data_IF_707351053606
#
_entry.id   IF_707351053606
#
_cell.length_a   1.000
_cell.length_b   1.000
_cell.length_c   1.000
_cell.angle_alpha   90.00
_cell.angle_beta   90.00
_cell.angle_gamma   90.00
#
_symmetry.space_group_name_H-M   'P 1'
#
loop_
_entity.id
_entity.type
_entity.pdbx_description
1 polymer ?
#
# COMPACT_ATOMS: atom_id res chain seq x y z
N UNK A 1 14.75 50.85 24.75
CA UNK A 1 15.06 49.70 23.68
C UNK A 1 14.08 48.75 23.99
N UNK A 2 12.95 48.50 23.17
CA UNK A 2 12.02 47.34 22.69
C UNK A 2 12.88 46.63 21.88
N UNK A 3 13.42 45.42 22.54
CA UNK A 3 14.40 44.65 21.63
C UNK A 3 12.36 44.01 21.37
N UNK A 4 12.73 43.77 19.80
CA UNK A 4 11.61 43.04 18.88
C UNK A 4 11.53 41.73 19.20
N UNK A 5 10.25 41.49 19.95
CA UNK A 5 9.66 39.94 20.24
C UNK A 5 9.84 39.01 18.97
N UNK A 6 10.71 38.47 18.06
CA UNK A 6 11.45 37.78 17.17
C UNK A 6 10.50 36.31 17.81
N UNK A 7 9.45 35.95 18.06
CA UNK A 7 8.23 34.95 18.07
C UNK A 7 8.54 34.08 17.23
N UNK A 8 9.76 33.62 17.11
CA UNK A 8 9.51 32.14 16.44
C UNK A 8 8.65 31.19 16.69
N UNK A 9 7.05 31.90 16.22
CA UNK A 9 6.39 31.04 16.34
C UNK A 9 6.67 30.24 15.29
N UNK A 10 6.89 28.65 15.12
CA UNK A 10 7.26 27.94 14.24
C UNK A 10 6.01 27.33 13.53
N UNK A 11 5.94 28.10 12.12
CA UNK A 11 4.71 27.84 11.66
C UNK A 11 4.50 26.76 11.15
N UNK A 12 2.73 26.60 11.19
CA UNK A 12 2.14 25.29 11.10
C UNK A 12 2.31 24.86 9.52
N UNK A 13 1.95 23.56 9.30
CA UNK A 13 1.65 23.05 7.97
C UNK A 13 0.35 23.55 7.36
N UNK A 14 -0.58 24.10 7.91
CA UNK A 14 -1.30 25.27 7.55
C UNK A 14 -1.07 26.47 7.22
N UNK A 15 -0.62 27.34 7.99
CA UNK A 15 0.28 28.87 7.57
C UNK A 15 1.06 28.70 6.74
N UNK A 16 1.96 27.77 6.70
CA UNK A 16 2.59 27.31 5.31
C UNK A 16 1.88 27.50 3.72
N UNK A 17 0.91 26.33 4.10
CA UNK A 17 0.08 26.36 2.77
C UNK A 17 -0.46 27.62 2.62
N UNK A 18 -1.14 28.02 3.46
CA UNK A 18 -2.00 29.65 3.33
C UNK A 18 -1.07 30.64 2.99
N UNK A 19 -0.36 30.40 3.12
CA UNK A 19 1.09 31.64 2.38
C UNK A 19 1.66 31.56 1.26
N UNK A 20 1.68 30.24 0.96
CA UNK A 20 2.11 29.83 -0.36
C UNK A 20 0.78 30.10 -1.70
N UNK A 21 -0.82 29.46 -0.91
CA UNK A 21 -1.96 29.87 -1.91
C UNK A 21 -1.78 31.45 -2.25
N UNK A 22 -1.66 32.34 -1.05
CA UNK A 22 -1.68 33.61 -1.35
C UNK A 22 -0.58 34.50 -1.86
N UNK A 23 0.72 33.97 -2.19
CA UNK A 23 1.98 34.18 -3.00
C UNK A 23 1.76 33.24 -4.70
N UNK A 24 1.12 32.21 -4.34
CA UNK A 24 0.92 31.94 -5.76
C UNK A 24 0.32 32.68 -6.94
N UNK A 25 -0.63 33.77 -7.10
CA UNK A 25 -0.70 35.00 -8.35
C UNK A 25 0.07 35.41 -8.96
N UNK A 26 1.17 35.55 -7.26
CA UNK A 26 2.55 36.82 -7.74
C UNK A 26 3.74 36.41 -8.50
N UNK A 27 3.64 34.93 -8.26
CA UNK A 27 4.55 34.39 -9.02
C UNK A 27 4.80 34.05 -10.67
N UNK A 28 6.22 34.40 -11.30
CA UNK A 28 6.29 33.73 -12.32
C UNK A 28 5.81 32.50 -13.29
N UNK A 29 5.37 32.46 -14.13
CA UNK A 29 4.52 31.05 -14.80
C UNK A 29 5.62 30.35 -14.82
N UNK A 30 6.52 30.76 -14.77
CA UNK A 30 8.38 29.26 -15.12
C UNK A 30 8.24 29.03 -13.25
N UNK A 31 8.27 29.55 -12.40
CA UNK A 31 8.05 29.38 -11.08
C UNK A 31 7.49 28.28 -10.51
N UNK A 32 5.90 29.32 -11.11
CA UNK A 32 4.91 28.33 -10.90
C UNK A 32 4.79 26.67 -11.42
N UNK A 33 5.51 26.53 -12.57
CA UNK A 33 5.31 25.38 -13.18
C UNK A 33 6.57 24.79 -12.34
N UNK A 34 7.58 24.99 -12.24
CA UNK A 34 8.49 24.11 -11.56
C UNK A 34 8.20 23.58 -10.03
N UNK A 35 7.51 24.47 -9.52
CA UNK A 35 6.46 23.82 -8.15
C UNK A 35 5.80 23.23 -8.36
N UNK A 36 5.10 22.97 -9.36
CA UNK A 36 4.08 21.87 -9.71
C UNK A 36 4.77 20.62 -9.65
N UNK A 37 5.70 20.97 -10.62
CA UNK A 37 6.65 19.68 -11.31
C UNK A 37 7.45 19.37 -9.99
N UNK A 38 7.71 19.73 -9.33
CA UNK A 38 8.20 19.46 -7.96
C UNK A 38 7.47 19.03 -6.75
N UNK A 39 5.69 19.35 -6.60
CA UNK A 39 4.84 18.72 -5.95
C UNK A 39 4.38 17.30 -6.53
N UNK A 40 4.11 17.21 -7.81
CA UNK A 40 4.08 15.86 -8.59
C UNK A 40 5.55 14.71 -8.27
N UNK A 41 6.27 15.61 -8.35
CA UNK A 41 7.63 14.38 -8.06
C UNK A 41 7.83 13.81 -6.89
N UNK A 42 7.27 14.65 -6.03
CA UNK A 42 7.43 14.34 -4.50
C UNK A 42 5.94 13.33 -4.23
N UNK A 43 4.98 13.47 -4.42
CA UNK A 43 4.02 12.47 -4.63
C UNK A 43 3.91 11.13 -5.19
N UNK A 44 4.79 11.26 -6.47
CA UNK A 44 4.90 9.94 -7.34
C UNK A 44 5.74 9.37 -6.66
N UNK A 45 6.86 9.69 -5.83
CA UNK A 45 8.02 9.25 -4.98
C UNK A 45 7.41 8.34 -3.69
N UNK A 46 6.49 9.28 -3.26
CA UNK A 46 5.89 8.83 -1.98
C UNK A 46 4.90 7.34 -2.43
N UNK A 47 3.69 7.52 -3.67
CA UNK A 47 3.16 6.79 -4.03
C UNK A 47 4.00 5.29 -4.22
N UNK A 48 5.67 5.54 -5.00
CA UNK A 48 6.27 4.10 -5.19
C UNK A 48 6.61 3.44 -3.46
N UNK A 49 7.09 4.16 -2.66
CA UNK A 49 7.11 3.93 -1.52
C UNK A 49 6.03 3.25 -0.82
N UNK A 50 4.87 3.55 -0.92
CA UNK A 50 3.72 3.15 -0.51
C UNK A 50 2.94 2.02 -1.34
N UNK A 51 3.38 1.60 -2.45
CA UNK A 51 2.85 0.75 -2.90
C UNK A 51 3.97 -0.61 -2.56
N UNK A 52 5.39 -0.06 -2.46
CA UNK A 52 6.26 -1.23 -1.74
C UNK A 52 5.35 -1.53 -0.09
N UNK A 53 5.16 -0.78 0.59
CA UNK A 53 4.49 -0.94 1.69
C UNK A 53 3.31 -1.89 1.68
N UNK A 54 2.51 -1.41 0.64
CA UNK A 54 1.35 -2.44 0.93
C UNK A 54 1.63 -3.64 0.31
N UNK A 55 2.29 -3.87 -0.81
CA UNK A 55 2.50 -5.01 -1.27
C UNK A 55 3.63 -5.99 0.36
N UNK A 56 4.46 -5.26 1.14
CA UNK A 56 5.14 -6.13 2.36
C UNK A 56 4.18 -6.37 3.30
N UNK A 57 2.63 -5.33 3.42
CA UNK A 57 1.88 -5.68 4.03
C UNK A 57 0.54 -6.75 3.51
N UNK A 58 -0.03 -6.85 2.26
CA UNK A 58 -1.06 -7.37 1.74
C UNK A 58 -0.43 -9.04 1.17
N UNK A 59 0.97 -8.81 0.70
CA UNK A 59 1.26 -10.53 0.17
C UNK A 59 1.64 -11.33 1.63
N UNK A 60 0.52 -12.34 1.41
CA UNK A 60 0.66 -13.48 2.74
C UNK A 60 1.96 -14.13 2.70
N UNK A 61 2.69 -14.34 4.29
CA UNK A 61 3.71 -14.94 4.24
C UNK A 61 3.43 -16.48 4.34
N UNK A 62 2.48 -17.18 4.38
CA UNK A 62 2.16 -19.22 4.20
C UNK A 62 1.02 -18.81 3.58
N UNK A 63 1.03 -19.89 2.00
CA UNK A 63 -0.29 -19.44 1.16
C UNK A 63 -1.42 -20.58 1.68
N UNK A 64 -0.82 -21.13 2.71
CA UNK A 64 -1.52 -22.55 3.06
C UNK A 64 -2.64 -22.24 3.85
N UNK A 65 -3.16 -20.60 4.90
CA UNK A 65 -3.74 -20.94 6.04
C UNK A 65 -4.27 -18.93 5.65
N UNK A 66 -4.68 -18.90 4.55
CA UNK A 66 -5.32 -17.57 4.45
C UNK A 66 -6.68 -17.97 3.83
N UNK A 67 -7.76 -17.77 4.63
CA UNK A 67 -9.07 -17.57 4.39
C UNK A 67 -9.44 -16.39 4.69
N UNK A 68 -8.44 -15.18 5.48
CA UNK A 68 -9.08 -14.52 5.97
C UNK A 68 -9.44 -12.96 5.08
N UNK A 69 -8.59 -12.99 4.09
CA UNK A 69 -8.64 -12.40 2.82
C UNK A 69 -10.04 -12.72 2.02
N UNK A 70 -10.64 -13.76 1.87
CA UNK A 70 -11.54 -14.52 1.24
C UNK A 70 -13.41 -13.79 1.63
N UNK A 71 -13.52 -13.11 2.72
CA UNK A 71 -14.21 -12.44 3.08
C UNK A 71 -14.67 -11.13 3.04
N UNK A 72 -13.92 -10.40 2.32
CA UNK A 72 -13.92 -9.25 1.18
C UNK A 72 -14.57 -9.11 -0.27
N UNK A 73 -15.70 -9.73 -0.56
CA UNK A 73 -16.53 -9.88 -2.13
C UNK A 73 -15.92 -8.29 -2.54
N UNK A 74 -16.21 -8.75 -4.23
CA UNK A 74 -15.78 -7.10 -5.00
C UNK A 74 -17.04 -6.43 -4.65
N UNK A 75 -17.61 -5.37 -4.01
CA UNK A 75 -18.74 -5.16 -3.78
C UNK A 75 -19.60 -4.90 -2.64
N UNK A 76 -19.03 -4.38 -1.52
CA UNK A 76 -19.81 -3.31 -0.76
C UNK A 76 -18.89 -2.50 0.52
N UNK A 77 -18.36 -1.52 -0.07
CA UNK A 77 -17.77 -0.69 0.73
C UNK A 77 -19.02 0.28 1.41
N UNK A 78 -20.38 0.35 1.16
CA UNK A 78 -20.95 1.05 1.66
C UNK A 78 -21.62 1.01 3.14
N UNK A 79 -21.36 -0.17 4.32
CA UNK A 79 -21.90 -0.77 5.11
C UNK A 79 -20.97 -0.69 6.47
N UNK A 80 -21.11 1.00 6.94
CA UNK A 80 -20.89 1.28 8.10
C UNK A 80 -21.71 0.35 9.31
N UNK A 81 -20.67 -0.62 10.09
CA UNK A 81 -21.04 -1.43 11.14
C UNK A 81 -19.70 -1.93 11.50
N UNK A 82 -19.64 -1.02 12.86
CA UNK A 82 -19.14 -1.98 13.85
C UNK A 82 -19.40 -3.18 14.44
N UNK A 83 -19.11 -4.18 14.85
CA UNK A 83 -19.89 -5.61 14.98
C UNK A 83 -18.84 -6.03 15.55
N UNK A 84 -18.91 -6.62 16.77
CA UNK A 84 -18.46 -6.96 17.79
C UNK A 84 -17.92 -9.01 17.74
N UNK A 85 -16.81 -9.13 18.33
CA UNK A 85 -16.27 -10.07 18.51
C UNK A 85 -17.33 -11.09 18.92
N UNK A 86 -17.42 -12.51 18.10
CA UNK A 86 -18.10 -13.79 18.40
C UNK A 86 -17.49 -14.95 18.26
N UNK A 87 -16.88 -15.93 19.18
CA UNK A 87 -16.22 -16.89 19.56
C UNK A 87 -17.15 -18.28 18.35
N UNK A 88 -16.25 -18.60 17.71
CA UNK A 88 -16.73 -20.26 17.13
C UNK A 88 -15.34 -21.25 16.88
N UNK A 89 -15.24 -21.54 18.10
CA UNK A 89 -13.95 -22.66 18.03
C UNK A 89 -15.09 -23.92 17.40
N UNK A 90 -14.90 -24.76 16.46
CA UNK A 90 -15.46 -26.02 16.01
C UNK A 90 -14.21 -26.56 15.77
N UNK A 91 -13.63 -27.60 16.29
CA UNK A 91 -12.63 -28.34 15.39
C UNK A 91 -12.48 -29.07 14.19
N UNK A 92 -11.66 -29.16 13.46
CA UNK A 92 -11.32 -30.55 12.66
C UNK A 92 -9.85 -30.76 12.35
N UNK A 93 -9.23 -31.71 13.51
CA UNK A 93 -8.06 -32.18 13.27
C UNK A 93 -8.15 -33.58 12.20
N UNK A 94 -7.30 -32.96 11.28
CA UNK A 94 -7.31 -34.37 10.20
C UNK A 94 -6.06 -33.76 9.42
N UNK A 95 -5.11 -34.67 9.78
CA UNK A 95 -3.86 -34.56 8.99
C UNK A 95 -4.07 -35.95 8.33
N UNK A 96 -4.18 -35.33 7.06
CA UNK A 96 -3.68 -36.06 5.80
C UNK A 96 -2.66 -35.94 4.62
N UNK A 97 -1.57 -36.21 4.89
CA UNK A 97 -0.40 -36.41 3.79
C UNK A 97 -0.32 -36.68 2.80
N UNK A 98 -0.17 -36.28 2.00
CA UNK A 98 0.43 -36.55 0.11
C UNK A 98 -1.20 -36.35 -1.08
N UNK A 99 -0.94 -35.69 -1.04
CA UNK A 99 -1.21 -35.05 -2.41
C UNK A 99 -0.39 -34.21 -3.08
N UNK A 100 0.36 -34.00 -4.09
CA UNK A 100 0.94 -32.56 -4.84
C UNK A 100 -0.37 -32.18 -5.80
N UNK A 101 -1.31 -31.57 -5.13
CA UNK A 101 -2.29 -31.00 -5.58
C UNK A 101 -2.04 -29.67 -6.43
N UNK A 102 -2.34 -29.78 -7.97
CA UNK A 102 -1.71 -28.33 -8.73
C UNK A 102 -3.00 -27.48 -8.34
N UNK A 103 -3.11 -27.16 -7.67
CA UNK A 103 -4.62 -26.31 -7.14
C UNK A 103 -3.54 -25.18 -6.59
N UNK A 104 -2.47 -25.05 -6.01
CA UNK A 104 -1.75 -23.98 -5.42
C UNK A 104 -1.07 -22.58 -6.08
N UNK A 105 -0.94 -22.89 -7.84
CA UNK A 105 -0.90 -22.17 -8.83
C UNK A 105 -1.70 -21.20 -8.73
N UNK A 106 -3.29 -21.50 -8.73
CA UNK A 106 -4.44 -20.77 -8.48
C UNK A 106 -4.21 -20.16 -7.51
N UNK A 107 -4.23 -20.54 -6.57
CA UNK A 107 -4.53 -19.44 -5.33
C UNK A 107 -3.42 -18.55 -5.11
N UNK A 108 -2.41 -18.79 -5.65
CA UNK A 108 -1.17 -17.68 -5.63
C UNK A 108 -1.54 -16.68 -6.31
N UNK A 109 -1.90 -17.18 -7.73
CA UNK A 109 -2.48 -16.04 -8.59
C UNK A 109 -3.68 -15.02 -8.32
N UNK A 110 -4.43 -15.33 -7.91
CA UNK A 110 -5.88 -14.68 -7.34
C UNK A 110 -5.32 -13.73 -6.06
N UNK A 111 -4.22 -14.39 -5.14
CA UNK A 111 -3.81 -13.54 -3.88
C UNK A 111 -3.12 -12.25 -4.92
N UNK A 112 -2.14 -12.57 -5.62
CA UNK A 112 -1.38 -11.67 -6.63
C UNK A 112 -2.22 -10.66 -7.57
N UNK A 113 -3.36 -11.19 -7.93
CA UNK A 113 -4.32 -10.28 -8.52
C UNK A 113 -5.17 -9.54 -7.81
N UNK A 114 -5.58 -10.19 -6.74
CA UNK A 114 -6.26 -9.21 -5.54
C UNK A 114 -5.76 -8.03 -5.33
N UNK A 115 -3.92 -7.98 -4.82
CA UNK A 115 -3.25 -6.91 -4.30
C UNK A 115 -2.86 -6.22 -5.04
N UNK A 116 -2.20 -6.55 -6.39
CA UNK A 116 -2.10 -5.76 -7.80
C UNK A 116 -3.49 -4.89 -7.82
N UNK A 117 -4.74 -5.53 -8.02
CA UNK A 117 -6.29 -4.68 -8.40
C UNK A 117 -6.05 -3.75 -6.94
N UNK A 118 -5.49 -4.00 -6.14
CA UNK A 118 -6.06 -2.85 -4.51
C UNK A 118 -4.67 -1.70 -4.54
N UNK A 119 -3.67 -2.25 -5.04
CA UNK A 119 -2.83 -1.20 -5.24
C UNK A 119 -2.54 -0.21 -6.24
N UNK A 120 -3.03 -0.62 -7.19
CA UNK A 120 -3.51 0.01 -8.88
C UNK A 120 -4.89 0.94 -8.13
N UNK A 121 -5.82 0.75 -7.50
CA UNK A 121 -6.99 1.64 -7.09
C UNK A 121 -6.44 2.68 -6.22
N UNK A 122 -5.93 2.22 -5.32
CA UNK A 122 -4.54 3.27 -4.45
C UNK A 122 -4.04 3.99 -5.38
N UNK A 123 -3.80 3.81 -6.02
CA UNK A 123 -2.57 4.53 -6.72
C UNK A 123 -3.53 5.67 -7.89
N UNK A 124 -4.81 4.76 -8.60
CA UNK A 124 -5.43 5.79 -9.35
C UNK A 124 -5.92 7.27 -8.34
N UNK A 125 -6.80 6.86 -7.12
CA UNK A 125 -7.39 7.63 -5.85
C UNK A 125 -6.26 8.63 -6.12
N UNK A 126 -5.06 8.23 -5.04
CA UNK A 126 -4.53 9.36 -4.61
C UNK A 126 -3.66 10.23 -5.47
N UNK A 127 -2.83 9.35 -6.84
CA UNK A 127 -2.40 10.20 -7.65
C UNK A 127 -3.25 11.08 -8.49
N UNK A 128 -4.23 10.78 -8.96
CA UNK A 128 -5.33 11.69 -9.69
C UNK A 128 -5.66 12.81 -8.99
N UNK A 129 -5.70 12.81 -7.31
CA UNK A 129 -6.45 14.01 -6.58
C UNK A 129 -5.28 14.48 -5.96
N UNK A 130 -4.20 13.97 -6.28
CA UNK A 130 -2.82 14.78 -5.97
C UNK A 130 -1.98 15.49 -7.42
N UNK A 131 -2.69 15.40 -8.75
CA UNK A 131 -2.51 15.97 -9.99
C UNK A 131 -1.23 15.39 -9.92
N UNK A 132 -0.63 14.10 -10.30
CA UNK A 132 0.08 13.12 -10.86
C UNK A 132 -0.13 13.41 -12.43
N UNK A 133 0.61 13.21 -13.22
CA UNK A 133 0.27 12.72 -14.83
C UNK A 133 0.29 11.48 -15.11
N UNK A 134 -0.69 11.51 -16.10
CA UNK A 134 -0.80 9.90 -16.84
C UNK A 134 -0.01 9.50 -16.90
N UNK A 135 1.35 10.32 -17.60
CA UNK A 135 2.61 8.98 -18.00
C UNK A 135 2.98 8.13 -16.78
N UNK A 136 3.23 9.53 -15.90
CA UNK A 136 3.73 8.63 -14.33
C UNK A 136 2.80 7.65 -13.73
N UNK A 137 1.38 7.78 -13.58
CA UNK A 137 0.62 7.00 -13.20
C UNK A 137 0.59 5.79 -14.20
N UNK A 138 0.56 5.51 -15.20
CA UNK A 138 0.46 4.25 -16.22
C UNK A 138 1.84 3.90 -15.76
N UNK A 139 3.12 4.39 -15.35
CA UNK A 139 4.71 4.19 -14.98
C UNK A 139 4.51 3.13 -13.54
N UNK A 140 3.43 3.59 -12.70
CA UNK A 140 3.39 2.66 -11.52
C UNK A 140 2.69 2.04 -12.24
N UNK A 141 1.68 1.75 -12.77
CA UNK A 141 0.52 0.67 -12.83
C UNK A 141 1.61 -0.39 -14.11
N UNK A 142 2.44 -0.10 -14.70
CA UNK A 142 3.48 -0.95 -15.23
C UNK A 142 4.36 -1.71 -14.42
N UNK A 143 4.69 -1.44 -13.25
CA UNK A 143 5.95 -1.38 -12.38
C UNK A 143 4.74 -2.04 -10.78
N UNK A 144 3.52 -2.24 -10.75
CA UNK A 144 3.13 -2.87 -9.56
C UNK A 144 3.16 -4.03 -10.01
N UNK A 145 2.73 -4.75 -10.82
CA UNK A 145 2.64 -6.37 -11.17
C UNK A 145 4.33 -7.10 -10.87
N UNK A 146 4.70 -6.44 -11.12
CA UNK A 146 6.38 -7.02 -11.68
C UNK A 146 7.01 -7.11 -9.62
N UNK A 147 6.89 -5.58 -8.99
CA UNK A 147 6.76 -5.83 -7.93
C UNK A 147 6.09 -6.85 -6.76
N UNK A 148 5.19 -7.16 -7.25
CA UNK A 148 4.55 -8.24 -6.49
C UNK A 148 4.67 -9.59 -6.75
N UNK A 149 5.24 -10.00 -7.67
CA UNK A 149 5.66 -11.21 -8.27
C UNK A 149 7.05 -11.31 -7.76
N UNK A 150 7.72 -10.03 -7.46
CA UNK A 150 8.80 -10.57 -6.92
C UNK A 150 9.09 -10.29 -5.48
N UNK A 151 8.41 -10.01 -4.77
CA UNK A 151 7.80 -10.35 -3.47
C UNK A 151 7.34 -11.73 -3.05
N UNK A 152 6.27 -11.66 -4.14
CA UNK A 152 5.79 -13.19 -3.68
C UNK A 152 6.86 -14.20 -3.97
N UNK A 153 8.17 -14.45 -4.60
CA UNK A 153 9.01 -15.53 -5.15
C UNK A 153 10.09 -15.15 -3.77
N UNK A 154 10.08 -13.91 -3.44
CA UNK A 154 11.37 -13.96 -2.04
C UNK A 154 10.56 -14.41 -1.08
N UNK A 155 9.04 -14.17 -0.88
CA UNK A 155 8.66 -14.95 0.40
C UNK A 155 8.81 -16.51 0.31
N UNK A 156 8.07 -17.02 -0.79
CA UNK A 156 8.51 -18.58 -1.01
C UNK A 156 9.93 -18.78 -0.95
N UNK A 157 11.05 -18.58 -1.10
CA UNK A 157 12.54 -18.44 -0.52
C UNK A 157 12.19 -18.73 0.89
N UNK A 158 11.73 -18.03 1.39
CA UNK A 158 12.30 -17.72 2.71
C UNK A 158 10.73 -18.78 3.48
N UNK A 159 9.70 -18.99 3.32
CA UNK A 159 9.27 -19.72 3.59
C UNK A 159 9.61 -21.35 3.61
N UNK A 160 10.35 -21.29 2.43
CA UNK A 160 10.81 -22.86 2.44
C UNK A 160 11.76 -23.11 3.32
N UNK A 161 13.26 -22.05 3.91
CA UNK A 161 13.69 -22.07 4.79
C UNK A 161 13.54 -22.05 6.18
N UNK A 162 12.04 -21.42 6.72
CA UNK A 162 11.51 -21.36 7.46
C UNK A 162 10.72 -22.77 8.07
N UNK A 163 11.01 -23.33 6.88
CA UNK A 163 10.58 -25.16 7.40
C UNK A 163 12.00 -25.76 7.84
N UNK A 164 13.13 -25.61 7.63
CA UNK A 164 14.12 -25.90 7.91
C UNK A 164 14.46 -26.21 9.36
N UNK A 165 14.14 -25.10 9.82
CA UNK A 165 14.37 -24.34 11.12
C UNK A 165 13.93 -25.49 12.64
N UNK A 166 14.52 -25.77 13.26
CA UNK A 166 13.41 -26.68 14.74
C UNK A 166 12.55 -25.81 15.12
N UNK A 167 11.49 -26.93 15.46
CA UNK A 167 10.24 -25.59 16.35
C UNK A 167 11.28 -24.67 17.38
N UNK A 168 11.02 -23.22 17.60
CA UNK A 168 11.63 -22.71 18.60
C UNK A 168 11.05 -22.81 19.66
N UNK A 169 11.46 -23.30 21.10
CA UNK A 169 10.78 -23.34 21.90
C UNK A 169 10.58 -22.00 22.24
N UNK A 170 9.30 -22.15 23.50
CA UNK A 170 8.62 -20.55 23.89
C UNK A 170 9.21 -20.99 25.34
#
# INVERSE_FOLDING_TARGET
DRLPDNQYHEKTAMDLAAEQLRLWPTLSKSTQQELVQHEESTVFSQAIHFANLMVNLLVPLDTSKNKLLRASAPGDWESGSNSIVTNSIAGSVAESYDTESGFEDSENNDIANSVVRFITRFIDKVCTESGVTQDHIKSLHCMIPGIVAMHIETLEAVHRESRRLPPIQK
#
